data_IF_896285876589
#
_entry.id   IF_896285876589
#
_cell.length_a   1.000
_cell.length_b   1.000
_cell.length_c   1.000
_cell.angle_alpha   90.00
_cell.angle_beta   90.00
_cell.angle_gamma   90.00
#
_symmetry.space_group_name_H-M   'P 1'
#
loop_
_entity.id
_entity.type
_entity.pdbx_description
1 polymer ?
#
# COMPACT_ATOMS: atom_id res chain seq x y z
N UNK A 1 -20.38 20.49 -13.32
CA UNK A 1 -20.13 21.58 -12.80
C UNK A 1 -19.29 21.67 -13.76
N UNK A 2 -19.28 23.02 -14.74
CA UNK A 2 -18.34 23.33 -16.03
C UNK A 2 -17.32 23.83 -15.79
N UNK A 3 -16.72 23.92 -14.27
CA UNK A 3 -15.31 24.33 -13.78
C UNK A 3 -15.54 26.69 -14.02
N UNK A 4 -16.63 26.65 -14.64
CA UNK A 4 -16.42 28.51 -14.59
C UNK A 4 -16.95 29.03 -13.88
N UNK A 5 -16.88 28.43 -12.74
CA UNK A 5 -17.25 29.49 -11.28
C UNK A 5 -16.46 29.92 -10.79
N UNK A 6 -16.09 31.32 -10.22
CA UNK A 6 -15.21 31.95 -9.77
C UNK A 6 -14.46 31.23 -8.56
N UNK A 7 -13.51 30.00 -8.93
CA UNK A 7 -12.48 29.45 -8.16
C UNK A 7 -11.06 29.60 -8.19
N UNK A 8 -10.33 29.29 -7.19
CA UNK A 8 -8.93 29.66 -7.05
C UNK A 8 -8.52 28.80 -8.58
N UNK A 9 -7.49 29.04 -9.10
CA UNK A 9 -6.76 28.10 -10.13
C UNK A 9 -6.56 27.17 -10.04
N UNK A 10 -5.78 26.39 -8.58
CA UNK A 10 -5.27 24.92 -8.54
C UNK A 10 -6.59 24.22 -8.37
N UNK A 11 -7.85 24.57 -7.89
CA UNK A 11 -9.23 24.10 -7.80
C UNK A 11 -9.27 23.66 -9.13
N UNK A 12 -9.33 24.45 -9.83
CA UNK A 12 -9.58 24.68 -11.14
C UNK A 12 -9.14 23.41 -12.22
N UNK A 13 -7.62 23.71 -11.90
CA UNK A 13 -7.02 22.50 -12.46
C UNK A 13 -7.09 21.01 -11.95
N UNK A 14 -7.53 20.98 -10.35
CA UNK A 14 -7.89 19.76 -10.38
C UNK A 14 -9.04 19.18 -10.47
N UNK A 15 -10.11 20.07 -10.63
CA UNK A 15 -11.52 19.89 -11.47
C UNK A 15 -10.91 19.23 -12.89
N UNK A 16 -10.23 19.52 -13.50
CA UNK A 16 -9.70 19.57 -14.95
C UNK A 16 -9.36 18.13 -15.12
N UNK A 17 -8.05 17.92 -14.28
CA UNK A 17 -7.55 16.67 -13.95
C UNK A 17 -8.74 15.42 -13.48
N UNK A 18 -9.38 15.93 -12.96
CA UNK A 18 -10.56 14.56 -12.52
C UNK A 18 -11.71 14.42 -13.40
N UNK A 19 -11.92 15.50 -14.45
CA UNK A 19 -12.94 15.46 -15.37
C UNK A 19 -11.73 14.39 -16.46
N UNK A 20 -10.79 14.57 -16.71
CA UNK A 20 -9.66 14.18 -17.60
C UNK A 20 -9.97 12.11 -17.43
N UNK A 21 -9.96 12.12 -15.71
CA UNK A 21 -9.98 10.52 -15.36
C UNK A 21 -11.38 9.99 -15.43
N UNK A 22 -12.49 10.68 -16.06
CA UNK A 22 -13.29 10.51 -15.97
C UNK A 22 -14.54 10.99 -14.36
N UNK A 23 -13.77 11.18 -13.49
CA UNK A 23 -14.73 11.54 -12.71
C UNK A 23 -15.38 12.56 -12.66
N UNK A 24 -17.20 13.12 -13.10
CA UNK A 24 -17.68 13.90 -13.30
C UNK A 24 -18.40 14.18 -11.94
N UNK A 25 -19.18 13.08 -10.65
CA UNK A 25 -18.88 13.83 -9.63
C UNK A 25 -18.21 13.31 -8.39
N UNK A 26 -18.22 14.30 -7.87
CA UNK A 26 -17.10 14.62 -6.34
C UNK A 26 -17.71 16.32 -5.53
N UNK A 27 -17.51 15.40 -4.12
CA UNK A 27 -18.19 16.59 -3.20
C UNK A 27 -17.02 17.57 -3.36
N UNK A 28 -17.28 19.02 -3.22
CA UNK A 28 -16.68 20.12 -3.21
C UNK A 28 -15.70 20.51 -2.21
N UNK A 29 -15.42 19.62 -1.35
CA UNK A 29 -14.30 19.06 -0.31
C UNK A 29 -13.25 18.54 -0.89
N UNK A 30 -13.36 17.62 -1.68
CA UNK A 30 -12.15 16.97 -2.58
C UNK A 30 -11.04 17.37 -2.94
N UNK A 31 -11.31 18.54 -3.87
CA UNK A 31 -10.12 19.29 -4.35
C UNK A 31 -9.49 19.99 -3.61
N UNK A 32 -10.06 20.70 -2.34
CA UNK A 32 -9.12 21.17 -1.10
C UNK A 32 -8.67 20.38 -0.18
N UNK A 33 -9.01 18.92 -0.12
CA UNK A 33 -8.07 17.57 0.48
C UNK A 33 -6.99 17.31 -0.36
N UNK A 34 -6.95 17.36 -1.22
CA UNK A 34 -5.73 16.69 -2.74
C UNK A 34 -4.89 18.19 -2.35
N UNK A 35 -5.36 19.66 -2.75
CA UNK A 35 -4.51 20.81 -2.52
C UNK A 35 -3.52 20.44 -0.87
N UNK A 36 -4.14 20.20 -0.10
CA UNK A 36 -4.06 19.97 1.67
C UNK A 36 -2.77 18.85 1.17
N UNK A 37 -3.01 17.74 0.62
CA UNK A 37 -2.04 16.53 0.42
C UNK A 37 -0.95 17.15 -0.01
N UNK A 38 -0.74 17.36 -1.31
CA UNK A 38 -0.06 18.11 -2.31
C UNK A 38 1.14 18.76 -1.70
N UNK A 39 0.07 19.58 -0.34
CA UNK A 39 0.94 20.99 0.06
C UNK A 39 2.10 20.36 1.09
N UNK A 40 1.43 19.09 1.85
CA UNK A 40 2.00 18.31 3.13
C UNK A 40 3.35 17.73 1.94
N UNK A 41 2.78 16.58 1.19
CA UNK A 41 3.52 16.13 0.77
C UNK A 41 4.88 16.86 0.15
N UNK A 42 4.96 17.88 -0.63
CA UNK A 42 5.79 18.70 -1.24
C UNK A 42 6.71 18.92 -0.29
N UNK A 43 5.72 19.48 1.07
CA UNK A 43 6.72 20.36 2.20
C UNK A 43 7.70 19.63 2.74
N UNK A 44 7.11 18.37 3.14
CA UNK A 44 8.09 17.18 3.72
C UNK A 44 9.28 16.53 2.83
N UNK A 45 8.87 16.04 1.19
CA UNK A 45 10.14 15.68 0.61
C UNK A 45 10.52 17.06 0.30
N UNK A 46 10.79 18.42 0.12
CA UNK A 46 11.86 19.25 -0.02
C UNK A 46 12.32 19.08 1.21
N UNK A 47 11.84 19.49 2.36
CA UNK A 47 12.78 19.50 3.85
C UNK A 47 13.66 18.25 3.61
N UNK A 48 13.45 17.14 3.09
CA UNK A 48 14.16 15.83 3.39
C UNK A 48 15.25 15.88 2.24
N UNK A 49 14.77 16.74 0.84
CA UNK A 49 16.02 17.19 0.05
C UNK A 49 17.26 17.86 0.50
N UNK A 50 16.10 18.91 0.87
CA UNK A 50 17.54 20.05 1.87
C UNK A 50 18.47 18.85 2.86
N UNK A 51 17.68 18.04 3.36
CA UNK A 51 19.03 17.62 4.70
C UNK A 51 19.60 16.69 3.82
N UNK A 52 19.51 15.71 2.83
CA UNK A 52 19.80 14.83 1.67
C UNK A 52 21.22 15.97 0.86
N UNK A 53 20.92 17.35 0.27
CA UNK A 53 21.96 18.09 0.11
C UNK A 53 22.80 18.57 0.80
N UNK A 54 22.27 19.29 2.12
CA UNK A 54 23.35 19.18 3.02
C UNK A 54 24.46 18.41 3.66
N UNK A 55 23.90 17.10 3.97
CA UNK A 55 24.87 15.87 4.22
C UNK A 55 25.65 15.53 3.04
N UNK A 56 25.40 15.99 1.69
CA UNK A 56 26.26 15.68 0.78
C UNK A 56 26.56 14.58 0.13
N UNK A 57 24.86 13.80 0.11
CA UNK A 57 24.29 12.75 -0.66
C UNK A 57 23.50 12.59 -1.75
N UNK A 58 23.52 14.04 -2.06
CA UNK A 58 23.07 14.61 -3.50
C UNK A 58 24.24 15.02 -4.54
N UNK A 59 25.53 14.65 -4.02
CA UNK A 59 26.89 15.26 -4.60
C UNK A 59 25.99 14.67 -6.66
N UNK A 60 26.86 15.96 -7.31
CA UNK A 60 26.71 16.22 -8.54
C UNK A 60 27.39 14.81 -9.62
N UNK A 61 27.74 14.56 -10.06
CA UNK A 61 28.08 13.38 -10.82
C UNK A 61 29.96 13.45 -11.32
N UNK A 62 30.33 14.66 -10.75
CA UNK A 62 32.21 14.59 -10.91
C UNK A 62 32.52 14.24 -8.91
N UNK A 63 31.83 13.58 -8.65
CA UNK A 63 32.48 12.82 -7.51
C UNK A 63 32.63 10.97 -7.64
N UNK A 64 33.51 10.84 -8.57
CA UNK A 64 34.04 9.43 -8.86
C UNK A 64 35.46 9.44 -8.43
N UNK A 65 35.98 10.22 -7.10
CA UNK A 65 37.18 10.07 -6.94
C UNK A 65 36.69 10.27 -4.97
N UNK A 66 37.83 8.89 -4.85
CA UNK A 66 37.72 9.15 -3.33
C UNK A 66 38.60 9.95 -2.76
N UNK A 67 37.84 10.06 -1.52
CA UNK A 67 38.69 11.09 -0.36
C UNK A 67 37.47 12.11 -0.43
N UNK A 68 37.80 12.32 1.09
CA UNK A 68 36.91 12.90 2.46
C UNK A 68 37.12 14.97 2.00
N UNK A 69 36.02 15.00 0.91
CA UNK A 69 35.90 16.72 0.48
C UNK A 69 34.44 17.19 1.00
N UNK A 70 34.83 17.76 2.28
CA UNK A 70 33.63 18.87 2.67
C UNK A 70 33.85 19.55 1.60
N UNK A 71 32.92 19.63 0.54
CA UNK A 71 33.00 19.85 -0.28
C UNK A 71 32.30 21.58 0.18
N UNK A 72 32.71 22.52 0.03
CA UNK A 72 32.18 23.28 0.96
C UNK A 72 30.77 23.96 0.64
N UNK A 73 29.98 24.40 2.27
CA UNK A 73 28.51 25.00 2.21
C UNK A 73 28.16 24.84 0.60
N UNK A 74 27.50 24.02 0.09
CA UNK A 74 26.65 24.21 -1.18
C UNK A 74 25.49 24.75 -0.14
N UNK A 75 25.03 26.31 -0.74
CA UNK A 75 24.35 26.96 -0.47
C UNK A 75 23.18 26.16 0.65
N UNK A 76 22.79 26.49 1.89
CA UNK A 76 21.95 26.02 2.82
C UNK A 76 20.64 25.54 2.29
N UNK A 77 20.44 26.18 1.22
CA UNK A 77 18.67 26.28 1.15
C UNK A 77 19.22 25.78 -0.70
N UNK A 78 19.98 25.01 -1.54
CA UNK A 78 19.63 24.84 -2.27
C UNK A 78 19.17 23.60 -2.73
N UNK A 79 18.29 23.41 -3.31
CA UNK A 79 17.79 21.86 -3.66
C UNK A 79 18.10 21.21 -5.04
N UNK A 80 18.78 20.02 -5.53
CA UNK A 80 19.68 19.59 -6.52
C UNK A 80 18.01 18.67 -6.93
N UNK A 81 18.58 18.59 -8.35
CA UNK A 81 17.70 17.54 -8.52
C UNK A 81 17.89 15.81 -8.57
N UNK A 82 18.94 15.53 -7.95
CA UNK A 82 19.91 14.30 -7.43
C UNK A 82 18.84 14.34 -6.08
N UNK A 83 19.24 15.08 -4.98
CA UNK A 83 18.80 15.36 -3.58
C UNK A 83 17.01 15.25 -3.89
N UNK A 84 16.03 15.29 -4.36
CA UNK A 84 15.22 15.88 -4.68
C UNK A 84 14.49 14.24 -5.11
N UNK A 85 15.03 13.29 -6.51
CA UNK A 85 14.45 12.01 -6.47
C UNK A 85 15.06 11.16 -5.40
N UNK A 86 16.44 11.56 -4.83
CA UNK A 86 16.59 10.46 -4.06
C UNK A 86 15.58 10.77 -2.29
N UNK A 87 15.37 11.90 -2.31
CA UNK A 87 14.02 12.39 -1.07
C UNK A 87 12.75 11.69 -1.56
N UNK A 88 12.31 11.56 -2.79
CA UNK A 88 11.33 10.27 -3.32
C UNK A 88 11.25 9.47 -3.33
N UNK A 89 12.30 8.92 -3.45
CA UNK A 89 12.42 7.66 -3.51
C UNK A 89 12.82 6.43 -2.23
N UNK A 90 13.10 7.57 -1.25
CA UNK A 90 13.13 7.33 0.42
C UNK A 90 12.12 6.69 0.59
N UNK A 91 10.36 7.56 0.20
CA UNK A 91 9.17 7.71 0.82
C UNK A 91 8.87 6.93 0.14
N UNK A 92 8.89 6.24 -1.19
CA UNK A 92 8.38 5.69 -2.02
C UNK A 92 8.27 4.02 -1.12
N UNK A 93 9.34 3.57 -0.63
CA UNK A 93 9.08 2.61 -0.05
C UNK A 93 8.23 2.05 1.01
N UNK A 94 7.75 3.16 1.78
CA UNK A 94 6.42 3.14 2.55
C UNK A 94 5.63 3.74 2.75
N UNK A 95 5.07 5.08 1.99
CA UNK A 95 4.11 5.45 1.90
C UNK A 95 3.09 5.27 0.78
N UNK A 96 4.13 4.66 -0.61
CA UNK A 96 3.19 4.54 -1.52
C UNK A 96 3.11 3.19 -1.93
N UNK A 97 2.11 2.21 -2.08
CA UNK A 97 2.07 0.83 -2.45
C UNK A 97 2.07 0.84 -4.24
N UNK A 98 3.28 0.95 -4.72
CA UNK A 98 3.44 0.36 -5.53
C UNK A 98 2.96 -1.30 -5.37
N UNK A 99 2.18 -1.88 -6.08
CA UNK A 99 1.55 -2.80 -6.16
C UNK A 99 2.67 -4.23 -6.15
N UNK A 100 1.85 -4.96 -5.29
CA UNK A 100 3.43 -5.93 -5.26
C UNK A 100 3.51 -6.43 -6.83
N UNK A 101 4.72 -6.91 -6.81
CA UNK A 101 5.01 -7.91 -8.25
C UNK A 101 4.45 -9.05 -8.34
N UNK A 102 3.73 -9.36 -9.48
CA UNK A 102 2.67 -10.71 -10.16
C UNK A 102 3.52 -11.45 -9.30
N UNK A 103 4.63 -11.75 -10.36
CA UNK A 103 6.03 -13.03 -9.86
C UNK A 103 5.76 -12.96 -8.36
N UNK A 104 6.00 -12.10 -7.17
CA UNK A 104 5.79 -12.41 -6.50
C UNK A 104 4.50 -13.18 -5.61
N UNK A 105 3.60 -12.37 -6.06
CA UNK A 105 2.23 -13.30 -5.81
C UNK A 105 1.87 -14.02 -6.42
N UNK A 106 2.63 -15.20 -7.63
CA UNK A 106 2.73 -16.29 -7.94
C UNK A 106 3.13 -17.41 -7.49
N UNK A 107 4.64 -16.86 -6.65
CA UNK A 107 5.20 -17.57 -5.75
C UNK A 107 4.65 -17.86 -4.32
N UNK A 108 3.93 -16.62 -3.75
CA UNK A 108 3.08 -17.17 -2.50
C UNK A 108 1.95 -18.22 -2.77
N UNK A 109 1.01 -17.59 -3.76
CA UNK A 109 0.01 -18.75 -4.08
C UNK A 109 0.64 -19.75 -4.61
N UNK A 110 1.78 -20.46 -5.28
CA UNK A 110 2.40 -21.92 -5.37
C UNK A 110 2.60 -22.35 -4.33
N UNK A 111 3.17 -21.66 -3.06
CA UNK A 111 3.34 -22.07 -2.14
C UNK A 111 2.32 -22.38 -1.27
N UNK A 112 0.68 -21.49 -1.31
CA UNK A 112 -0.12 -21.45 -0.50
C UNK A 112 -1.37 -22.88 -1.30
N UNK A 113 -0.92 -23.35 -2.52
CA UNK A 113 -2.06 -24.01 -3.48
C UNK A 113 -0.61 -25.35 -2.94
N UNK A 114 0.06 -25.19 -2.23
CA UNK A 114 0.63 -26.85 -2.83
C UNK A 114 0.00 -27.30 -1.12
N UNK A 115 -0.77 -27.19 -0.71
CA UNK A 115 -1.53 -28.07 0.70
C UNK A 115 -2.98 -28.23 -0.47
N UNK A 116 -3.10 -29.46 -0.56
CA UNK A 116 -4.24 -30.04 -1.03
C UNK A 116 -5.72 -29.39 -0.29
N UNK A 117 -6.58 -29.32 -0.84
CA UNK A 117 -8.09 -29.11 0.30
C UNK A 117 -8.19 -29.74 0.66
N UNK A 118 -8.94 -29.47 1.89
CA UNK A 118 -9.53 -30.37 2.74
C UNK A 118 -11.13 -31.02 2.34
N UNK A 119 -10.85 -32.20 1.83
CA UNK A 119 -12.05 -33.05 1.27
C UNK A 119 -13.17 -32.67 2.20
N UNK A 120 -13.89 -32.46 0.76
CA UNK A 120 -15.13 -31.99 0.91
C UNK A 120 -15.88 -33.01 0.46
N UNK A 121 -15.99 -34.29 1.27
CA UNK A 121 -16.89 -35.24 0.89
C UNK A 121 -18.58 -35.22 1.41
N UNK A 122 -19.40 -34.89 0.61
CA UNK A 122 -20.78 -34.79 0.81
C UNK A 122 -20.83 -36.00 1.76
N UNK A 123 -21.63 -35.82 3.09
CA UNK A 123 -22.45 -37.11 3.37
C UNK A 123 -22.68 -38.03 2.82
N UNK A 124 -23.29 -38.54 1.61
CA UNK A 124 -24.44 -39.14 1.27
C UNK A 124 -23.33 -39.77 0.10
N UNK A 125 -22.39 -39.53 -0.40
CA UNK A 125 -21.41 -40.30 -1.72
C UNK A 125 -20.60 -41.17 -1.49
N UNK A 126 -20.13 -41.55 0.12
CA UNK A 126 -19.27 -42.36 0.43
C UNK A 126 -19.92 -43.94 1.00
N UNK A 127 -20.68 -44.51 0.00
CA UNK A 127 -20.59 -45.40 0.87
C UNK A 127 -20.00 -47.13 0.03
N UNK A 128 -18.81 -46.35 -0.16
CA UNK A 128 -18.14 -47.77 -1.27
C UNK A 128 -15.97 -47.65 -1.09
N UNK A 129 -15.58 -47.07 -0.28
CA UNK A 129 -14.32 -47.21 -0.53
C UNK A 129 -13.56 -46.19 0.42
N UNK A 130 -13.83 -46.64 1.96
CA UNK A 130 -12.87 -45.40 2.82
C UNK A 130 -12.57 -45.91 3.52
N UNK A 131 -10.91 -46.79 2.97
CA UNK A 131 -9.33 -46.90 2.90
C UNK A 131 -8.97 -45.47 4.06
N UNK A 132 -8.98 -45.44 5.45
CA UNK A 132 -7.88 -44.75 6.04
C UNK A 132 -8.89 -42.84 6.06
N UNK A 133 -9.33 -42.69 6.90
CA UNK A 133 -9.84 -41.08 7.33
C UNK A 133 -9.03 -40.47 7.74
N UNK A 134 -7.82 -39.75 7.01
CA UNK A 134 -6.62 -38.56 7.54
C UNK A 134 -7.59 -37.82 8.39
N UNK A 135 -7.17 -37.09 9.43
CA UNK A 135 -7.58 -36.20 10.40
C UNK A 135 -8.24 -34.90 9.74
N UNK A 136 -7.93 -34.81 8.23
CA UNK A 136 -8.27 -33.66 7.92
C UNK A 136 -9.46 -33.82 6.94
N UNK A 137 -10.34 -34.99 6.63
CA UNK A 137 -10.98 -35.32 5.71
C UNK A 137 -12.90 -35.13 6.89
N UNK A 138 -13.28 -34.81 6.23
CA UNK A 138 -14.84 -34.63 7.33
C UNK A 138 -16.04 -34.33 6.67
N UNK A 139 -17.16 -35.03 6.96
CA UNK A 139 -18.06 -35.31 6.32
C UNK A 139 -18.85 -34.26 6.43
N UNK A 140 -19.44 -33.29 4.71
CA UNK A 140 -20.09 -32.21 4.82
C UNK A 140 -21.70 -32.85 4.79
N UNK A 141 -22.62 -32.68 5.72
CA UNK A 141 -23.58 -32.96 5.40
C UNK A 141 -24.71 -31.38 5.28
N UNK A 142 -24.97 -30.43 3.91
CA UNK A 142 -25.54 -30.15 3.51
C UNK A 142 -25.68 -28.71 4.11
N UNK A 143 -24.92 -28.31 4.61
CA UNK A 143 -24.51 -27.30 5.88
C UNK A 143 -23.49 -26.41 6.03
N UNK A 144 -23.18 -25.37 6.89
CA UNK A 144 -21.99 -24.37 6.43
C UNK A 144 -21.27 -24.83 7.86
N UNK A 145 -20.18 -25.31 7.54
CA UNK A 145 -18.90 -25.89 8.47
C UNK A 145 -18.37 -24.89 9.23
N UNK A 146 -19.02 -24.61 10.43
CA UNK A 146 -18.42 -23.63 11.57
C UNK A 146 -16.44 -24.63 11.90
N UNK A 147 -15.80 -23.20 12.26
CA UNK A 147 -14.12 -23.51 13.17
C UNK A 147 -15.13 -24.49 14.44
N UNK A 148 -13.88 -25.16 14.75
CA UNK A 148 -14.42 -26.10 16.02
C UNK A 148 -14.57 -24.39 17.35
N UNK A 149 -15.05 -24.66 18.42
CA UNK A 149 -16.05 -23.95 18.78
C UNK A 149 -15.24 -22.92 19.86
N UNK A 150 -13.49 -23.48 19.66
CA UNK A 150 -13.03 -22.44 20.40
C UNK A 150 -12.38 -22.09 19.56
N UNK A 151 -12.57 -21.51 18.53
CA UNK A 151 -12.34 -20.69 17.50
C UNK A 151 -13.33 -20.09 17.22
N UNK A 152 -14.53 -20.56 17.47
CA UNK A 152 -15.65 -19.41 17.22
C UNK A 152 -16.19 -18.54 18.25
N UNK A 153 -16.25 -17.55 17.69
CA UNK A 153 -17.08 -16.06 18.20
C UNK A 153 -18.31 -16.56 19.01
N UNK A 154 -18.25 -17.25 20.03
CA UNK A 154 -19.74 -17.29 20.50
C UNK A 154 -20.56 -16.19 21.15
N UNK A 155 -20.75 -14.92 21.13
CA UNK A 155 -21.04 -13.82 21.20
C UNK A 155 -21.57 -13.45 22.46
N UNK A 156 -21.07 -14.53 23.78
CA UNK A 156 -20.43 -13.68 25.08
C UNK A 156 -19.99 -12.98 25.54
N UNK A 157 -20.54 -12.04 26.35
CA UNK A 157 -20.09 -11.00 26.86
C UNK A 157 -18.70 -10.86 27.51
N UNK A 158 -17.67 -10.18 26.99
CA UNK A 158 -16.21 -10.01 27.67
C UNK A 158 -16.50 -10.22 29.34
N UNK A 159 -16.54 -11.13 29.87
CA UNK A 159 -16.56 -11.13 31.36
C UNK A 159 -14.44 -11.22 32.08
N UNK A 160 -14.70 -10.57 33.61
CA UNK A 160 -13.89 -10.79 33.86
C UNK A 160 -13.46 -12.14 34.60
N UNK A 161 -12.69 -13.19 34.65
CA UNK A 161 -12.66 -14.06 36.27
C UNK A 161 -12.88 -13.54 37.18
N UNK A 162 -13.81 -13.48 38.18
CA UNK A 162 -13.31 -13.35 39.39
C UNK A 162 -11.97 -13.83 40.32
#
# INVERSE_FOLDING_TARGET
>A
DSGKSRRPRDVRLIHMLLSSLGVTAYQERVPLQLLDFAYRYTSSVLQDAVHLATEGYAGGPESSTGGGSRAGASEINTVSLPALRLAIASRLHYQFQAGLPKEFLMDVAAERNRVALPGASRGFDSQGMAKTAAANQSIVMGGMRLPPERFCLTGTGWNMRE
#
